data_IF_538749239537
#
_entry.id   IF_538749239537
#
_cell.length_a   1.000
_cell.length_b   1.000
_cell.length_c   1.000
_cell.angle_alpha   90.00
_cell.angle_beta   90.00
_cell.angle_gamma   90.00
#
_symmetry.space_group_name_H-M   'P 1'
#
loop_
_entity.id
_entity.type
_entity.pdbx_description
1 polymer ?
#
# COMPACT_ATOMS: atom_id res chain seq x y z
N UNK A 1 17.42 -10.70 -6.32
CA UNK A 1 15.61 -11.06 -6.40
C UNK A 1 15.31 -11.21 -5.08
N UNK A 2 14.56 -9.89 -5.00
CA UNK A 2 13.88 -9.49 -3.38
C UNK A 2 12.54 -10.52 -3.78
N UNK A 3 12.23 -11.42 -3.10
CA UNK A 3 11.14 -11.44 -2.89
C UNK A 3 10.02 -11.32 -2.14
N UNK A 4 8.98 -11.15 -2.52
CA UNK A 4 7.55 -9.95 -1.82
C UNK A 4 6.29 -11.11 -2.15
N UNK A 5 5.29 -10.58 -0.99
CA UNK A 5 3.93 -11.21 -0.81
C UNK A 5 3.55 -11.11 -2.75
N UNK A 6 2.91 -12.41 -3.28
CA UNK A 6 2.08 -12.06 -4.21
C UNK A 6 1.27 -10.89 -4.55
N UNK A 7 1.62 -10.30 -5.67
CA UNK A 7 0.92 -9.03 -5.88
C UNK A 7 -0.12 -9.87 -6.52
N UNK A 8 -1.18 -8.48 -6.94
CA UNK A 8 -2.55 -8.87 -7.47
C UNK A 8 -3.00 -9.66 -8.67
N UNK A 9 -1.79 -9.24 -9.63
CA UNK A 9 -1.83 -10.47 -10.70
C UNK A 9 -1.75 -11.55 -10.85
N UNK A 10 -0.24 -11.89 -9.69
CA UNK A 10 -0.10 -13.50 -9.18
C UNK A 10 -1.20 -13.95 -8.27
N UNK A 11 -2.24 -13.09 -7.40
CA UNK A 11 -3.33 -13.69 -6.76
C UNK A 11 -3.80 -14.19 -7.83
N UNK A 12 -4.49 -13.47 -9.15
CA UNK A 12 -5.24 -13.55 -10.00
C UNK A 12 -5.09 -14.87 -10.32
N UNK A 13 -3.45 -15.05 -10.95
CA UNK A 13 -3.55 -16.44 -11.83
C UNK A 13 -3.64 -17.40 -10.49
N UNK A 14 -3.09 -17.51 -9.28
CA UNK A 14 -3.10 -18.35 -8.68
C UNK A 14 -4.69 -18.51 -8.33
N UNK A 15 -5.90 -17.93 -8.41
CA UNK A 15 -7.36 -18.03 -8.13
C UNK A 15 -8.09 -18.56 -9.69
N UNK A 16 -6.88 -18.98 -10.48
CA UNK A 16 -7.44 -19.39 -11.61
C UNK A 16 -8.41 -18.39 -12.63
N UNK A 17 -7.61 -16.83 -12.66
CA UNK A 17 -8.26 -15.40 -12.97
C UNK A 17 -7.26 -15.01 -14.71
N UNK A 18 -6.27 -16.04 -15.23
CA UNK A 18 -5.09 -15.58 -15.75
C UNK A 18 -5.72 -15.19 -16.98
N UNK A 19 -6.79 -14.98 -17.45
CA UNK A 19 -7.25 -14.83 -18.98
C UNK A 19 -7.24 -13.16 -18.29
N UNK A 20 -7.94 -13.01 -17.34
CA UNK A 20 -7.91 -11.44 -16.60
C UNK A 20 -6.53 -10.81 -16.83
N UNK A 21 -5.65 -11.36 -16.15
CA UNK A 21 -4.12 -10.94 -16.21
C UNK A 21 -3.67 -10.90 -17.64
N UNK A 22 -4.12 -11.09 -18.52
CA UNK A 22 -3.48 -11.18 -20.25
C UNK A 22 -4.43 -9.90 -20.39
N UNK A 23 -5.39 -9.94 -20.22
CA UNK A 23 -6.17 -8.16 -20.52
C UNK A 23 -5.60 -7.10 -19.65
N UNK A 24 -5.30 -7.16 -18.81
CA UNK A 24 -4.22 -5.81 -17.34
C UNK A 24 -3.08 -6.09 -18.30
N UNK A 25 -2.15 -6.70 -18.91
CA UNK A 25 -0.96 -6.77 -19.58
C UNK A 25 -0.87 -6.17 -20.67
N UNK A 26 -2.22 -6.48 -21.33
CA UNK A 26 -2.58 -6.18 -22.96
C UNK A 26 -2.95 -4.44 -22.81
N UNK A 27 -3.27 -3.76 -21.39
CA UNK A 27 -3.63 -2.52 -21.38
C UNK A 27 -4.97 -2.68 -22.31
N UNK A 28 -5.76 -3.71 -22.35
CA UNK A 28 -7.71 -3.76 -23.15
C UNK A 28 -8.56 -3.09 -22.64
N UNK A 29 -8.37 -1.75 -22.28
CA UNK A 29 -9.20 -0.97 -21.31
C UNK A 29 -10.73 -1.49 -21.32
N UNK A 30 -11.11 -1.57 -22.89
CA UNK A 30 -12.80 -1.55 -23.40
C UNK A 30 -12.82 -3.19 -22.77
N UNK A 31 -12.53 -4.19 -23.07
CA UNK A 31 -12.46 -5.29 -22.37
C UNK A 31 -12.67 -5.31 -21.24
N UNK A 32 -11.39 -5.24 -20.16
CA UNK A 32 -11.40 -4.91 -18.33
C UNK A 32 -12.22 -4.11 -18.09
N UNK A 33 -13.14 -3.00 -18.93
CA UNK A 33 -14.10 -2.12 -18.67
C UNK A 33 -15.35 -3.46 -18.42
N UNK A 34 -15.63 -4.10 -19.21
CA UNK A 34 -16.38 -5.34 -19.79
C UNK A 34 -16.69 -6.34 -18.60
N UNK A 35 -15.32 -6.35 -18.01
CA UNK A 35 -15.39 -7.36 -16.64
C UNK A 35 -15.03 -6.64 -15.36
N UNK A 36 -15.46 -5.32 -15.10
CA UNK A 36 -14.63 -4.46 -14.24
C UNK A 36 -15.66 -5.35 -12.33
N UNK A 37 -16.63 -6.10 -12.50
CA UNK A 37 -17.29 -6.03 -11.00
C UNK A 37 -16.33 -7.55 -11.08
N UNK A 38 -15.99 -8.08 -11.97
CA UNK A 38 -14.99 -9.23 -11.61
C UNK A 38 -13.31 -8.96 -10.87
N UNK A 39 -13.55 -7.77 -11.31
CA UNK A 39 -11.70 -7.28 -10.83
C UNK A 39 -12.23 -6.93 -9.72
N UNK A 40 -13.15 -6.07 -9.25
CA UNK A 40 -13.47 -5.34 -8.15
C UNK A 40 -13.70 -6.81 -6.51
N UNK A 41 -14.39 -8.00 -7.56
CA UNK A 41 -14.75 -8.42 -5.88
C UNK A 41 -13.45 -9.24 -6.22
N UNK A 42 -12.33 -9.47 -7.03
CA UNK A 42 -10.89 -10.16 -7.07
C UNK A 42 -10.58 -9.12 -5.91
N UNK A 43 -10.44 -8.14 -6.15
CA UNK A 43 -9.77 -6.59 -5.75
C UNK A 43 -10.14 -7.04 -3.84
N UNK A 44 -11.54 -7.70 -3.90
CA UNK A 44 -11.89 -7.27 -2.30
C UNK A 44 -11.30 -8.80 -1.68
N UNK A 45 -11.12 -9.43 -2.89
CA UNK A 45 -10.75 -10.84 -1.97
C UNK A 45 -9.48 -10.55 -1.41
N UNK A 46 -8.84 -10.27 -2.21
CA UNK A 46 -7.03 -9.83 -2.13
C UNK A 46 -7.12 -8.86 -0.68
N UNK A 47 -7.82 -7.93 -0.87
CA UNK A 47 -7.60 -7.47 0.58
C UNK A 47 -7.96 -7.78 1.84
N UNK A 48 -8.73 -9.03 1.80
CA UNK A 48 -8.60 -10.14 3.05
C UNK A 48 -7.82 -11.03 2.89
N UNK A 49 -6.95 -11.43 2.01
CA UNK A 49 -6.25 -12.78 1.81
C UNK A 49 -5.10 -12.20 2.14
N UNK A 50 -4.49 -10.95 1.48
CA UNK A 50 -3.26 -10.68 1.11
C UNK A 50 -2.80 -11.20 -0.25
N UNK A 51 -1.41 -10.96 0.06
CA UNK A 51 0.05 -12.26 -1.23
C UNK A 51 0.77 -13.19 -0.49
N UNK A 52 0.21 -13.44 1.10
CA UNK A 52 0.86 -14.13 1.70
C UNK A 52 1.00 -15.86 0.87
N UNK A 53 2.00 -16.89 0.50
CA UNK A 53 2.11 -17.36 -0.52
C UNK A 53 1.21 -18.43 0.53
N UNK A 54 0.92 -19.14 1.31
CA UNK A 54 0.39 -20.12 2.30
C UNK A 54 -0.82 -19.80 2.57
N UNK A 55 -1.47 -18.22 2.36
CA UNK A 55 -2.77 -17.50 2.96
C UNK A 55 -3.50 -17.98 1.54
N UNK A 56 -2.93 -17.86 0.07
CA UNK A 56 -2.92 -17.61 -0.91
C UNK A 56 -3.93 -18.63 -1.97
N UNK A 57 -2.55 -19.31 -1.04
CA UNK A 57 -2.40 -21.22 -1.74
C UNK A 57 -3.77 -21.85 -1.01
N UNK A 58 -3.93 -21.66 0.19
CA UNK A 58 -5.08 -22.13 0.68
C UNK A 58 -6.51 -21.89 0.14
N UNK A 59 -6.70 -20.42 0.20
CA UNK A 59 -7.81 -20.00 -0.79
C UNK A 59 -8.15 -20.03 -1.52
N UNK A 60 -7.56 -20.04 -2.83
CA UNK A 60 -7.78 -21.08 -4.04
C UNK A 60 -7.86 -22.48 -4.20
N UNK A 61 -7.46 -23.00 -3.13
CA UNK A 61 -8.00 -24.82 -2.92
C UNK A 61 -9.58 -24.38 -2.26
N UNK A 62 -9.77 -23.88 -1.02
CA UNK A 62 -10.45 -24.37 -0.32
C UNK A 62 -11.75 -22.99 -0.72
N UNK A 63 -11.35 -21.71 -0.61
CA UNK A 63 -12.40 -20.60 -0.61
C UNK A 63 -12.92 -20.09 0.61
N UNK A 64 -12.13 -21.02 1.63
CA UNK A 64 -11.92 -20.67 3.15
C UNK A 64 -11.66 -19.58 3.89
N UNK A 65 -12.24 -18.09 4.62
CA UNK A 65 -12.27 -17.07 4.64
C UNK A 65 -11.40 -17.00 6.23
N UNK A 66 -12.08 -18.30 6.92
CA UNK A 66 -11.52 -18.07 8.43
C UNK A 66 -10.46 -19.16 8.46
N UNK A 67 -10.07 -20.15 7.56
CA UNK A 67 -9.06 -20.56 7.50
C UNK A 67 -7.92 -19.80 7.26
N UNK A 68 -8.16 -18.77 5.93
CA UNK A 68 -7.02 -17.90 6.11
C UNK A 68 -6.93 -17.02 6.74
N UNK A 69 -8.01 -16.84 7.63
CA UNK A 69 -7.57 -15.82 8.64
C UNK A 69 -6.71 -16.70 10.01
N UNK A 70 -7.02 -17.71 9.97
CA UNK A 70 -6.08 -18.58 11.16
C UNK A 70 -4.34 -18.55 10.90
N UNK A 71 -4.36 -19.21 9.36
CA UNK A 71 -2.87 -18.73 8.76
C UNK A 71 -2.34 -17.56 8.78
N UNK A 72 -2.95 -16.39 8.49
CA UNK A 72 -2.42 -14.98 8.45
C UNK A 72 -2.25 -14.62 10.22
N UNK A 73 -3.12 -15.04 11.06
CA UNK A 73 -2.59 -14.95 12.76
C UNK A 73 -1.20 -15.89 12.46
N UNK A 74 -1.03 -16.95 12.53
CA UNK A 74 0.18 -17.96 12.81
C UNK A 74 1.43 -17.36 11.95
N UNK A 75 0.95 -16.75 11.08
CA UNK A 75 2.34 -15.90 9.88
C UNK A 75 2.51 -14.74 11.21
N UNK A 76 1.90 -13.83 11.46
CA UNK A 76 2.28 -12.91 12.67
C UNK A 76 2.97 -12.99 13.42
N UNK A 77 2.21 -14.88 14.42
CA UNK A 77 2.66 -15.43 15.66
C UNK A 77 4.33 -15.45 15.36
N UNK A 78 4.60 -16.14 13.91
CA UNK A 78 5.96 -16.24 13.60
C UNK A 78 7.41 -15.16 13.78
N UNK A 79 6.52 -14.33 12.71
CA UNK A 79 7.25 -13.27 12.93
C UNK A 79 7.40 -12.36 14.24
N UNK A 80 6.48 -12.45 15.21
CA UNK A 80 6.63 -12.19 16.68
C UNK A 80 7.55 -13.27 17.18
N UNK A 81 7.70 -14.49 17.04
CA UNK A 81 8.68 -14.89 17.56
C UNK A 81 9.87 -14.96 17.17
N UNK A 82 10.31 -14.52 15.83
CA UNK A 82 11.53 -14.74 15.23
C UNK A 82 12.51 -13.44 15.49
N UNK A 83 11.15 -12.38 15.68
CA UNK A 83 12.23 -11.24 16.61
C UNK A 83 13.16 -11.16 17.67
N UNK A 84 12.86 -12.25 18.72
CA UNK A 84 13.82 -12.67 19.63
C UNK A 84 14.85 -13.93 19.00
N UNK A 85 14.31 -14.35 18.08
CA UNK A 85 15.69 -15.12 17.61
C UNK A 85 16.73 -14.76 16.61
N UNK A 86 16.65 -13.07 16.25
CA UNK A 86 17.21 -12.96 14.83
C UNK A 86 17.53 -11.22 15.50
N UNK A 87 16.61 -10.28 16.18
CA UNK A 87 17.19 -8.75 16.50
C UNK A 87 18.00 -9.24 17.97
N UNK A 88 18.82 -8.08 18.07
CA UNK A 88 19.79 -8.06 19.74
C UNK A 88 18.80 -7.90 20.24
N UNK A 89 18.69 -8.51 21.78
CA UNK A 89 17.75 -9.05 22.64
C UNK A 89 17.51 -7.12 22.95
N UNK A 90 18.44 -6.04 23.26
CA UNK A 90 18.15 -4.83 23.40
C UNK A 90 16.86 -4.11 22.55
N UNK A 91 17.18 -4.49 21.58
CA UNK A 91 15.65 -3.58 20.69
C UNK A 91 14.31 -4.71 20.87
N UNK A 92 14.31 -5.86 21.07
CA UNK A 92 13.08 -6.54 20.49
C UNK A 92 12.08 -6.02 21.15
N UNK A 93 11.80 -5.74 22.88
CA UNK A 93 10.91 -5.26 23.16
C UNK A 93 10.32 -3.66 22.27
N UNK A 94 11.54 -2.93 21.32
CA UNK A 94 10.85 -1.57 20.76
C UNK A 94 10.14 -1.89 19.78
N UNK A 95 10.71 -2.78 19.17
CA UNK A 95 10.37 -3.64 17.87
C UNK A 95 9.09 -4.47 17.80
N UNK A 96 8.64 -5.45 19.51
CA UNK A 96 7.26 -5.55 19.16
C UNK A 96 6.36 -4.62 20.01
N UNK A 97 6.46 -3.23 20.77
CA UNK A 97 5.80 -2.17 20.55
C UNK A 97 5.25 -1.42 19.73
N UNK A 98 6.91 -1.13 18.79
CA UNK A 98 6.27 -0.79 17.41
C UNK A 98 5.36 -1.62 16.16
N UNK A 99 5.81 -2.92 15.99
CA UNK A 99 4.46 -3.50 15.74
C UNK A 99 3.34 -3.76 15.96
N UNK A 100 3.16 -3.88 17.16
CA UNK A 100 1.44 -3.69 17.53
C UNK A 100 1.30 -2.14 17.54
N UNK A 101 1.72 -1.15 17.61
CA UNK A 101 1.44 0.01 17.41
C UNK A 101 0.91 0.21 15.75
N UNK A 102 1.29 -0.31 14.85
CA UNK A 102 1.05 -0.52 13.20
C UNK A 102 -0.45 -0.16 12.90
N UNK A 103 -1.31 -1.23 13.68
CA UNK A 103 -2.85 -0.73 13.03
C UNK A 103 -3.52 0.86 13.99
N UNK A 104 -2.81 1.29 14.77
CA UNK A 104 -3.00 2.78 15.19
C UNK A 104 -2.65 3.63 14.74
N UNK A 105 -1.48 3.53 13.73
CA UNK A 105 -0.68 4.52 13.10
C UNK A 105 -1.14 4.37 11.70
N UNK A 106 -2.47 3.24 11.50
CA UNK A 106 -3.13 3.34 10.26
C UNK A 106 -4.34 3.88 10.32
N UNK A 107 -4.96 4.02 11.11
CA UNK A 107 -6.68 3.93 11.73
C UNK A 107 -6.10 6.27 11.66
N UNK A 108 -5.30 6.81 11.76
CA UNK A 108 -5.22 8.08 11.41
C UNK A 108 -5.46 8.68 10.24
N UNK A 109 -6.27 9.68 10.15
CA UNK A 109 -6.62 10.54 8.72
C UNK A 109 -4.97 10.61 8.01
N UNK A 110 -4.65 11.31 8.88
CA UNK A 110 -2.72 11.58 8.62
C UNK A 110 -2.27 10.06 8.93
N UNK A 111 -1.34 10.14 7.84
CA UNK A 111 -0.59 8.67 7.95
C UNK A 111 1.15 8.78 8.27
N UNK A 112 1.66 10.11 8.53
CA UNK A 112 2.44 10.39 9.14
C UNK A 112 2.52 9.68 10.53
N UNK A 113 4.04 9.04 10.39
CA UNK A 113 4.30 8.31 11.64
C UNK A 113 4.27 8.71 12.57
N UNK A 114 3.56 8.46 13.89
CA UNK A 114 3.87 8.74 15.05
C UNK A 114 4.38 8.20 16.29
N UNK A 115 5.58 8.46 16.68
CA UNK A 115 6.01 8.32 18.07
C UNK A 115 5.31 7.66 19.02
N UNK A 116 4.29 9.01 19.42
CA UNK A 116 3.32 9.11 20.36
C UNK A 116 2.13 8.06 20.57
N UNK A 117 1.91 7.25 19.46
CA UNK A 117 1.08 5.86 19.42
C UNK A 117 1.67 4.98 19.70
N UNK A 118 2.98 4.75 19.82
CA UNK A 118 3.83 3.47 20.05
C UNK A 118 3.75 3.41 22.10
N UNK A 119 4.20 4.52 22.55
CA UNK A 119 3.99 4.96 24.09
C UNK A 119 4.55 6.49 23.80
N UNK A 120 3.58 6.54 25.09
CA UNK A 120 3.51 8.26 25.24
C UNK A 120 4.83 8.53 25.56
N UNK A 121 5.76 9.95 25.18
CA UNK A 121 6.98 10.57 25.86
C UNK A 121 8.02 9.36 24.40
N UNK A 122 7.45 8.80 23.60
CA UNK A 122 8.05 8.09 22.51
C UNK A 122 9.14 8.77 21.58
N UNK A 123 10.42 9.23 21.39
CA UNK A 123 11.23 9.60 20.60
C UNK A 123 11.59 9.01 19.53
N UNK A 124 11.77 9.51 18.31
CA UNK A 124 12.65 8.97 16.72
C UNK A 124 13.93 8.25 17.41
N UNK A 125 14.99 8.82 18.86
CA UNK A 125 15.94 8.14 18.75
C UNK A 125 15.75 6.46 19.32
N UNK A 126 14.66 6.46 20.09
CA UNK A 126 14.49 5.24 20.94
C UNK A 126 13.63 4.10 19.81
N UNK A 127 13.58 4.54 18.37
CA UNK A 127 12.90 3.77 17.61
C UNK A 127 13.27 3.10 16.30
N UNK A 128 14.35 4.53 15.92
CA UNK A 128 15.31 4.37 14.54
C UNK A 128 15.67 2.89 13.95
N UNK A 129 16.45 2.22 15.60
CA UNK A 129 16.75 1.05 15.30
C UNK A 129 15.84 -0.32 15.30
N UNK A 130 15.02 0.32 15.77
CA UNK A 130 13.55 -0.94 15.36
C UNK A 130 13.06 -0.85 14.06
N UNK A 131 13.04 0.49 13.57
CA UNK A 131 11.90 0.49 12.39
C UNK A 131 13.25 0.08 10.97
N UNK A 132 14.13 0.74 11.56
CA UNK A 132 15.57 0.09 10.54
C UNK A 132 15.40 -1.51 10.61
N UNK A 133 15.71 -1.97 11.61
CA UNK A 133 15.10 -3.85 11.41
C UNK A 133 14.41 -4.10 10.78
N UNK A 134 12.94 -3.94 11.36
CA UNK A 134 11.41 -4.14 10.42
C UNK A 134 11.85 -4.01 9.01
N UNK A 135 12.16 -2.58 8.65
CA UNK A 135 12.38 -2.64 7.40
C UNK A 135 13.37 -3.78 6.41
N UNK A 136 14.63 -3.66 7.14
CA UNK A 136 15.79 -4.33 6.28
C UNK A 136 15.17 -5.95 6.77
N UNK A 137 14.26 -6.24 7.40
CA UNK A 137 13.82 -7.49 6.93
C UNK A 137 12.40 -7.66 5.83
N UNK A 138 12.27 -6.77 5.82
CA UNK A 138 11.20 -6.67 4.60
C UNK A 138 9.51 -6.67 5.28
N UNK A 139 9.63 -6.66 6.43
CA UNK A 139 8.12 -6.62 6.94
C UNK A 139 7.35 -5.62 7.09
N UNK A 140 8.29 -4.48 6.89
CA UNK A 140 7.78 -2.91 6.74
C UNK A 140 7.93 -2.02 5.50
N UNK A 141 7.34 -1.30 5.23
CA UNK A 141 7.74 -0.45 4.13
C UNK A 141 8.06 1.03 4.34
N UNK A 142 9.13 1.45 4.82
CA UNK A 142 9.11 3.30 5.16
C UNK A 142 8.99 3.99 4.09
N UNK A 143 7.94 4.91 3.68
CA UNK A 143 7.95 5.82 3.00
C UNK A 143 8.39 7.03 3.09
N UNK A 144 9.10 7.68 2.82
CA UNK A 144 9.84 9.07 3.26
C UNK A 144 9.21 9.81 2.42
N UNK A 145 8.97 11.48 3.06
CA UNK A 145 8.82 12.72 2.53
C UNK A 145 9.36 13.41 1.81
N UNK A 146 9.22 13.72 0.71
CA UNK A 146 9.50 14.64 -0.41
C UNK A 146 9.13 16.24 -0.07
N UNK A 147 9.59 16.97 -0.09
CA UNK A 147 8.89 18.69 -0.37
C UNK A 147 9.22 19.46 -1.59
N UNK A 148 9.89 19.02 -2.67
CA UNK A 148 10.18 18.95 -3.64
C UNK A 148 10.30 17.95 -4.77
N UNK A 149 9.79 18.39 -6.38
CA UNK A 149 9.25 17.37 -7.13
C UNK A 149 10.73 17.91 -8.30
N UNK A 150 12.32 17.76 -7.63
CA UNK A 150 13.28 17.25 -8.40
C UNK A 150 13.92 16.53 -8.62
N UNK A 151 14.71 16.15 -9.70
CA UNK A 151 14.96 14.98 -10.01
C UNK A 151 16.57 14.77 -9.35
N UNK A 152 17.31 13.73 -8.70
CA UNK A 152 16.45 13.04 -7.80
C UNK A 152 16.09 12.97 -6.82
N UNK A 153 14.58 12.63 -6.56
CA UNK A 153 13.53 12.79 -5.59
C UNK A 153 14.53 12.81 -3.97
N UNK A 154 15.51 11.84 -4.22
CA UNK A 154 16.24 11.45 -3.23
C UNK A 154 17.03 12.33 -2.40
N UNK A 155 17.11 13.55 -3.52
CA UNK A 155 18.14 15.12 -3.03
C UNK A 155 17.05 15.99 -1.94
N UNK A 156 16.24 15.16 -1.83
CA UNK A 156 14.63 16.13 -1.30
C UNK A 156 14.01 15.19 -0.56
N UNK A 157 14.35 14.50 0.22
CA UNK A 157 13.71 13.73 1.22
C UNK A 157 14.11 14.03 2.73
N UNK A 158 13.08 14.41 3.28
CA UNK A 158 12.74 14.85 4.53
C UNK A 158 12.63 13.07 5.91
N UNK A 159 13.63 13.02 5.96
CA UNK A 159 13.89 11.65 6.59
C UNK A 159 13.34 11.59 8.09
N UNK A 160 13.07 12.44 8.47
CA UNK A 160 11.86 13.12 9.90
C UNK A 160 11.04 12.42 9.90
N UNK A 161 10.12 12.41 8.36
CA UNK A 161 8.65 12.68 8.42
C UNK A 161 8.44 11.63 7.25
N UNK A 162 7.96 10.69 7.30
CA UNK A 162 7.75 9.01 6.69
C UNK A 162 6.41 8.57 7.00
N UNK A 163 6.07 7.79 6.23
CA UNK A 163 4.49 6.95 6.18
C UNK A 163 5.19 5.54 6.64
N UNK A 164 4.76 4.44 7.38
CA UNK A 164 5.13 3.09 7.05
C UNK A 164 4.00 2.20 7.02
N UNK A 165 4.54 1.74 5.77
CA UNK A 165 3.15 0.29 5.36
C UNK A 165 4.00 -1.17 5.42
N UNK A 166 2.89 -2.36 6.15
CA UNK A 166 3.50 -3.16 6.37
C UNK A 166 3.23 -4.08 5.17
N UNK A 167 4.30 -5.42 5.00
CA UNK A 167 4.53 -5.92 3.69
C UNK A 167 3.13 -6.43 2.67
N UNK A 168 2.36 -6.73 3.93
CA UNK A 168 0.91 -7.47 2.94
C UNK A 168 -0.03 -6.65 3.59
N UNK A 169 -1.26 -6.61 2.61
CA UNK A 169 -2.28 -6.03 2.91
C UNK A 169 -3.46 -6.80 4.13
N UNK A 170 -3.20 -8.15 3.37
CA UNK A 170 -4.02 -9.47 4.10
C UNK A 170 -3.84 -9.12 5.55
N UNK A 171 -2.67 -9.07 5.72
CA UNK A 171 -1.79 -9.29 7.38
C UNK A 171 -1.76 -8.45 8.06
N UNK A 172 -2.29 -6.97 7.69
CA UNK A 172 -2.67 -5.44 7.64
C UNK A 172 -3.92 -6.09 8.37
N UNK A 173 -5.14 -6.40 7.38
CA UNK A 173 -6.32 -6.39 7.50
C UNK A 173 -6.79 -7.54 8.83
N UNK A 174 -5.43 -8.74 9.22
CA UNK A 174 -5.48 -9.66 10.99
C UNK A 174 -5.18 -8.80 11.94
N UNK A 175 -4.04 -7.89 11.80
CA UNK A 175 -3.92 -7.34 12.91
C UNK A 175 -4.72 -6.24 13.09
N UNK A 176 -5.88 -5.93 12.50
CA UNK A 176 -6.76 -4.70 12.55
C UNK A 176 -8.48 -5.50 13.01
N UNK A 177 -8.66 -6.81 13.14
CA UNK A 177 -9.01 -7.22 13.15
C UNK A 177 -10.40 -7.19 12.26
N UNK A 178 -9.90 -7.51 10.69
CA UNK A 178 -10.80 -6.74 9.64
C UNK A 178 -11.77 -8.07 9.09
N UNK A 179 -13.27 -8.33 9.81
CA UNK A 179 -14.07 -9.10 9.43
C UNK A 179 -14.47 -9.73 7.85
N UNK A 180 -14.61 -10.67 8.15
CA UNK A 180 -14.95 -11.26 6.10
C UNK A 180 -16.37 -10.07 5.52
N UNK A 181 -17.31 -10.31 7.09
CA UNK A 181 -18.90 -9.96 6.42
C UNK A 181 -18.98 -8.07 6.00
N UNK A 182 -17.81 -7.68 6.71
CA UNK A 182 -17.32 -5.96 6.01
C UNK A 182 -16.99 -6.12 4.69
N UNK A 183 -16.29 -7.13 4.01
CA UNK A 183 -16.20 -6.94 2.55
C UNK A 183 -17.60 -7.21 1.92
N UNK A 184 -18.73 -7.57 2.52
CA UNK A 184 -19.70 -8.20 1.82
C UNK A 184 -20.57 -6.83 2.06
N UNK A 185 -20.54 -6.25 3.52
CA UNK A 185 -21.76 -5.35 3.66
C UNK A 185 -21.40 -3.99 3.47
N UNK A 186 -20.10 -3.32 3.01
CA UNK A 186 -19.48 -2.51 2.45
C UNK A 186 -19.97 -1.14 3.88
N UNK A 187 -20.24 -1.65 4.79
CA UNK A 187 -20.35 -0.54 6.12
C UNK A 187 -19.75 0.79 5.83
N UNK A 188 -20.34 1.99 5.91
CA UNK A 188 -19.98 3.42 6.27
C UNK A 188 -18.73 3.40 7.57
N UNK A 189 -19.24 2.35 8.57
CA UNK A 189 -17.99 2.89 9.58
C UNK A 189 -16.54 2.35 9.01
N UNK A 190 -16.44 2.03 8.01
CA UNK A 190 -14.95 2.15 7.14
C UNK A 190 -14.51 3.01 6.36
N UNK A 191 -14.39 4.04 6.20
CA UNK A 191 -14.36 4.71 4.94
C UNK A 191 -12.96 5.09 5.16
N UNK A 192 -12.59 5.48 6.79
CA UNK A 192 -11.36 5.97 6.74
C UNK A 192 -10.09 4.52 6.64
N UNK A 193 -10.75 3.37 6.86
CA UNK A 193 -9.70 2.41 7.38
C UNK A 193 -9.89 1.50 5.66
N UNK A 194 -11.15 1.99 5.08
CA UNK A 194 -10.90 1.61 3.66
C UNK A 194 -9.83 2.82 2.90
N UNK A 195 -9.60 3.61 3.10
CA UNK A 195 -8.39 4.43 2.63
C UNK A 195 -7.00 4.33 3.05
N UNK A 196 -6.85 3.58 4.41
CA UNK A 196 -5.76 3.17 4.54
C UNK A 196 -4.96 1.91 3.99
N UNK A 197 -6.53 0.57 3.91
CA UNK A 197 -5.97 -0.54 3.34
C UNK A 197 -5.97 0.01 1.69
N UNK A 198 -6.51 1.01 1.21
CA UNK A 198 -6.42 1.24 -0.21
C UNK A 198 -4.71 1.58 -0.41
N UNK A 199 -4.25 2.64 0.10
CA UNK A 199 -2.99 3.39 0.20
C UNK A 199 -1.71 1.48 0.49
N UNK A 200 -2.41 1.14 1.59
CA UNK A 200 -1.24 -0.20 1.53
C UNK A 200 -1.31 -0.72 0.72
N UNK A 201 -2.66 -1.51 -0.20
CA UNK A 201 -2.17 -2.02 -1.46
C UNK A 201 -1.65 -1.76 -2.39
N UNK A 202 -1.82 0.09 -2.37
CA UNK A 202 -1.12 0.77 -3.76
C UNK A 202 0.46 0.32 -3.22
N UNK A 203 0.65 1.23 -1.99
CA UNK A 203 1.99 0.39 -1.55
C UNK A 203 2.90 -0.98 -1.86
N UNK A 204 1.69 -1.72 -1.74
CA UNK A 204 2.65 -3.23 -1.88
C UNK A 204 2.50 -3.59 -3.47
N UNK A 205 1.33 -2.93 -3.89
CA UNK A 205 1.72 -3.50 -5.79
C UNK A 205 3.33 -2.51 -6.39
N UNK A 206 3.20 -1.53 -5.79
CA UNK A 206 4.50 -0.35 -6.32
C UNK A 206 5.55 -1.51 -6.17
N UNK A 207 5.91 -1.97 -4.64
CA UNK A 207 6.80 -2.37 -4.07
C UNK A 207 7.24 -3.55 -5.12
N UNK A 208 6.17 -4.27 -5.68
CA UNK A 208 6.67 -5.61 -6.86
C UNK A 208 7.33 -4.81 -7.90
N UNK A 209 7.57 -3.60 -8.31
CA UNK A 209 7.85 -3.32 -9.71
C UNK A 209 9.35 -2.92 -9.56
N UNK A 210 10.36 -3.41 -10.08
CA UNK A 210 11.80 -3.38 -9.55
C UNK A 210 12.25 -1.47 -10.30
N UNK A 211 13.32 -1.30 -9.49
CA UNK A 211 14.10 -0.06 -9.62
C UNK A 211 13.06 1.05 -9.83
N UNK A 212 12.02 0.98 -8.64
CA UNK A 212 10.85 2.16 -8.19
C UNK A 212 11.13 2.60 -6.92
N UNK A 213 11.76 4.09 -7.10
CA UNK A 213 11.85 4.68 -5.66
C UNK A 213 10.73 5.28 -5.41
N UNK A 214 10.20 5.37 -4.15
CA UNK A 214 8.69 5.56 -3.87
C UNK A 214 8.23 6.29 -2.68
N UNK A 215 7.69 7.94 -2.93
CA UNK A 215 8.06 8.93 -1.72
C UNK A 215 6.37 9.17 -1.56
N UNK A 216 6.51 10.06 -0.72
CA UNK A 216 4.81 10.72 -0.83
C UNK A 216 5.13 12.29 -0.33
N UNK A 217 4.24 13.25 -0.77
CA UNK A 217 4.42 14.36 -1.06
C UNK A 217 3.90 15.18 -0.44
N UNK A 218 4.28 16.19 0.77
CA UNK A 218 3.59 17.55 1.26
C UNK A 218 4.23 18.95 0.79
N UNK A 219 3.39 20.09 0.82
CA UNK A 219 4.02 21.22 0.86
C UNK A 219 4.28 21.72 2.13
N UNK A 220 4.91 22.67 2.54
CA UNK A 220 5.59 23.15 3.62
C UNK A 220 4.34 23.57 4.64
N UNK A 221 3.36 23.93 4.01
CA UNK A 221 2.08 23.78 5.24
C UNK A 221 1.14 22.70 5.83
N UNK A 222 1.79 21.79 4.94
CA UNK A 222 1.21 20.28 5.42
C UNK A 222 -0.28 20.12 4.81
N UNK A 223 -0.97 20.95 3.86
CA UNK A 223 -2.54 21.30 3.30
C UNK A 223 -2.85 20.23 2.34
N UNK A 224 -1.07 20.15 1.67
CA UNK A 224 -1.43 20.05 0.23
C UNK A 224 -0.62 18.44 0.08
N UNK A 225 -1.11 16.90 -0.02
CA UNK A 225 -0.92 15.80 0.49
C UNK A 225 -0.81 15.20 -0.93
N UNK A 226 0.22 14.85 -1.58
CA UNK A 226 0.17 13.64 -2.72
C UNK A 226 0.61 12.11 -1.74
N UNK A 227 -0.25 10.85 -2.38
CA UNK A 227 -0.06 9.77 -1.30
C UNK A 227 1.21 8.79 -1.31
N UNK A 228 1.61 9.14 -3.04
CA UNK A 228 2.72 8.22 -3.31
C UNK A 228 3.17 9.83 -4.62
N UNK A 229 4.72 9.64 -4.69
CA UNK A 229 5.35 9.97 -5.75
C UNK A 229 6.38 9.57 -6.01
N UNK A 230 6.06 8.65 -7.44
CA UNK A 230 7.38 8.01 -7.85
C UNK A 230 8.11 8.31 -8.75
N UNK A 231 10.17 7.80 -8.68
CA UNK A 231 10.80 8.54 -9.52
C UNK A 231 11.52 7.20 -10.25
N UNK A 232 11.32 7.27 -11.79
CA UNK A 232 12.04 5.97 -12.43
C UNK A 232 12.21 6.70 -13.61
N UNK A 233 13.75 6.57 -14.29
CA UNK A 233 14.01 6.66 -15.38
C UNK A 233 13.87 8.38 -16.09
N UNK A 234 14.05 9.33 -14.62
CA UNK A 234 14.10 10.64 -14.70
C UNK A 234 13.14 11.30 -15.31
N UNK A 235 11.64 10.57 -14.70
CA UNK A 235 10.58 10.85 -14.89
C UNK A 235 9.72 10.82 -13.17
N UNK A 236 8.54 12.05 -12.34
CA UNK A 236 8.40 12.02 -11.88
C UNK A 236 6.83 11.85 -11.47
N UNK A 237 6.38 10.43 -11.32
CA UNK A 237 4.90 10.39 -11.39
C UNK A 237 4.01 10.59 -9.72
N UNK A 238 3.46 11.69 -10.15
CA UNK A 238 2.63 12.06 -8.72
C UNK A 238 1.40 11.34 -8.76
N UNK A 239 0.67 10.15 -7.90
CA UNK A 239 -0.04 9.15 -8.03
C UNK A 239 -0.99 10.02 -6.36
N UNK A 240 -2.47 9.82 -6.71
CA UNK A 240 -3.36 10.17 -5.57
C UNK A 240 -3.98 8.47 -5.58
N UNK A 241 -4.32 8.32 -4.67
CA UNK A 241 -5.12 6.98 -3.90
C UNK A 241 -6.51 7.24 -3.69
N UNK A 242 -7.35 6.50 -4.25
CA UNK A 242 -8.88 6.78 -3.93
C UNK A 242 -9.58 5.67 -3.71
N UNK A 243 -10.16 5.25 -2.55
CA UNK A 243 -11.07 4.29 -2.05
C UNK A 243 -12.10 3.89 -2.65
N UNK A 244 -12.94 5.14 -3.35
CA UNK A 244 -14.17 5.42 -4.08
C UNK A 244 -13.86 6.03 -5.11
N UNK A 245 -15.33 6.07 -6.03
CA UNK A 245 -15.08 7.06 -7.35
C UNK A 245 -15.28 8.82 -6.75
N UNK A 246 -14.50 9.09 -6.03
CA UNK A 246 -14.88 10.81 -5.44
C UNK A 246 -13.97 11.32 -6.29
N UNK A 247 -13.95 12.11 -7.60
CA UNK A 247 -13.15 12.35 -8.07
C UNK A 247 -12.27 13.88 -8.05
N UNK A 248 -12.14 14.37 -6.68
CA UNK A 248 -11.78 15.73 -6.27
C UNK A 248 -10.52 15.27 -6.13
N UNK A 249 -9.55 15.70 -7.00
CA UNK A 249 -8.29 15.48 -6.70
C UNK A 249 -7.36 16.77 -6.55
N UNK A 250 -7.86 17.54 -5.21
CA UNK A 250 -7.45 18.91 -5.43
C UNK A 250 -6.29 19.55 -4.96
N UNK A 251 -5.23 18.22 -4.19
CA UNK A 251 -3.83 18.39 -4.01
C UNK A 251 -3.26 17.84 -5.06
N UNK A 252 -3.33 16.77 -5.69
CA UNK A 252 -2.73 16.96 -7.05
C UNK A 252 -2.95 17.77 -8.38
N UNK A 253 -3.91 18.24 -8.80
CA UNK A 253 -4.09 19.52 -9.22
C UNK A 253 -3.24 20.73 -8.56
N UNK A 254 -3.18 20.65 -7.32
CA UNK A 254 -1.94 21.56 -6.79
C UNK A 254 -0.80 21.41 -6.98
N UNK A 255 -0.81 20.64 -6.90
CA UNK A 255 0.76 19.74 -7.15
C UNK A 255 1.52 20.00 -8.60
N UNK A 256 0.39 19.37 -9.34
CA UNK A 256 0.63 19.85 -11.19
C UNK A 256 0.28 21.05 -11.38
N UNK A 257 -0.27 21.98 -10.97
CA UNK A 257 -0.06 23.99 -11.48
C UNK A 257 1.31 23.99 -11.11
N UNK A 258 1.81 23.64 -9.56
CA UNK A 258 3.24 23.89 -8.88
C UNK A 258 4.24 23.18 -9.45
N UNK A 259 4.14 21.98 -10.11
CA UNK A 259 5.72 21.29 -10.66
C UNK A 259 5.56 21.26 -11.90
N UNK A 260 4.28 20.96 -12.82
CA UNK A 260 4.24 20.90 -13.92
C UNK A 260 4.82 19.18 -14.31
N UNK A 261 4.72 17.97 -13.77
CA UNK A 261 4.84 16.97 -14.18
C UNK A 261 4.31 16.48 -15.55
N UNK A 262 4.55 15.65 -15.99
CA UNK A 262 4.52 15.04 -17.91
C UNK A 262 3.13 14.23 -17.58
N UNK A 263 3.16 13.41 -16.38
CA UNK A 263 2.26 12.88 -16.12
C UNK A 263 1.64 12.78 -14.88
N UNK A 264 0.41 12.94 -14.23
CA UNK A 264 -0.53 13.02 -13.30
C UNK A 264 -1.15 11.37 -13.45
N UNK A 265 -1.16 11.01 -12.00
CA UNK A 265 -1.86 9.50 -11.85
C UNK A 265 -3.10 9.84 -10.74
N UNK A 266 -4.58 9.40 -10.87
CA UNK A 266 -5.64 9.22 -9.59
C UNK A 266 -5.64 7.77 -10.04
N UNK A 267 -5.53 6.92 -9.08
CA UNK A 267 -5.86 5.53 -8.57
C UNK A 267 -7.28 5.32 -7.75
N UNK A 268 -7.95 4.70 -8.43
CA UNK A 268 -9.64 4.83 -7.81
C UNK A 268 -10.44 2.78 -8.13
N UNK A 269 -11.34 3.11 -7.91
CA UNK A 269 -12.41 2.26 -8.43
C UNK A 269 -12.85 2.20 -10.14
N UNK A 270 -12.78 4.07 -10.20
CA UNK A 270 -13.16 4.26 -11.44
C UNK A 270 -12.43 3.71 -13.18
N UNK A 271 -13.35 3.65 -14.04
CA UNK A 271 -12.41 2.95 -15.73
C UNK A 271 -11.01 4.28 -16.04
N UNK A 272 -10.43 2.99 -16.74
CA UNK A 272 -9.38 3.80 -17.11
C UNK A 272 -10.10 5.12 -17.95
N UNK A 273 -9.34 6.30 -17.66
CA UNK A 273 -9.25 7.90 -18.62
C UNK A 273 -8.33 8.61 -18.81
N UNK A 274 -7.86 8.75 -19.64
CA UNK A 274 -6.78 9.63 -19.95
C UNK A 274 -7.40 11.06 -20.61
N UNK A 275 -7.64 12.00 -19.53
CA UNK A 275 -7.55 13.77 -19.72
C UNK A 275 -6.39 14.02 -20.05
N UNK A 276 -6.53 15.50 -20.36
CA UNK A 276 -4.89 16.72 -20.65
C UNK A 276 -3.87 16.40 -20.01
N UNK A 277 -4.31 16.49 -18.47
CA UNK A 277 -3.67 16.49 -17.09
C UNK A 277 -3.24 15.18 -16.41
N UNK A 278 -4.53 14.16 -16.58
CA UNK A 278 -4.36 13.44 -15.47
C UNK A 278 -4.85 11.94 -16.37
N UNK A 279 -4.23 10.53 -15.58
CA UNK A 279 -4.48 9.74 -16.05
C UNK A 279 -5.17 9.14 -14.51
N UNK A 280 -6.57 8.24 -15.23
CA UNK A 280 -7.30 8.00 -14.23
C UNK A 280 -7.39 6.29 -14.44
N UNK A 281 -6.64 5.62 -13.26
CA UNK A 281 -5.83 3.83 -13.84
C UNK A 281 -7.24 3.44 -12.29
N UNK A 282 -7.76 2.47 -13.00
CA UNK A 282 -8.55 1.65 -11.84
C UNK A 282 -7.56 0.87 -11.47
N UNK A 283 -7.82 0.94 -9.94
CA UNK A 283 -7.25 0.19 -8.80
C UNK A 283 -6.42 -1.25 -9.02
N UNK A 284 -7.41 -1.79 -9.67
CA UNK A 284 -6.66 -3.25 -10.01
C UNK A 284 -5.55 -3.54 -10.97
N UNK A 285 -5.28 -1.99 -11.76
CA UNK A 285 -4.17 -2.01 -13.08
C UNK A 285 -3.03 -1.04 -12.41
N UNK A 286 -2.84 -0.74 -11.38
CA UNK A 286 -2.25 0.15 -10.49
C UNK A 286 -0.82 -0.55 -11.25
N UNK A 287 -0.33 -1.60 -11.43
CA UNK A 287 1.13 -2.00 -11.84
C UNK A 287 1.34 -1.99 -12.98
N UNK A 288 0.58 -1.36 -13.84
CA UNK A 288 0.70 -1.13 -15.07
C UNK A 288 1.05 -0.10 -15.17
N UNK A 289 1.47 1.16 -14.17
CA UNK A 289 2.27 2.38 -14.13
C UNK A 289 3.43 2.11 -14.35
N UNK A 290 4.03 0.85 -14.72
CA UNK A 290 5.53 0.72 -15.39
C UNK A 290 5.72 0.88 -16.54
N UNK A 291 4.31 1.20 -17.43
CA UNK A 291 4.07 1.01 -18.60
C UNK A 291 3.85 2.48 -19.34
N UNK A 292 3.97 3.59 -18.42
CA UNK A 292 3.62 4.84 -18.48
C UNK A 292 4.97 6.17 -18.60
#
# INVERSE_FOLDING_TARGET
MNLYPLNFKEFLMATGKERFVELLDQQNYQMINSFKQTYIDALKQYYYVGGMPEAVQYFANYNDYNEVRNIQKKILFAYEQDFSKHAPNEIVPKIRMLWNSIPSQFAKENKKFIYGLIRTGARAKEYETAIMWLSDCGLIHKISRVNQAGIPLKAYEDLKAFKIYLLDVGLLGCMTGLKQKTLIEGNNLFVEFKCALTEQYVCQQLKTIEDLNIYYYTNERGNCEIDFVIDRDNQIIPIEVKAEENLRAKSLKTYSERFSPDICVRTSMSDYRKEDWLINLPLYAIETIKEL
#
